data_IF_242738297120
#
_entry.id   IF_242738297120
#
_cell.length_a   1.000
_cell.length_b   1.000
_cell.length_c   1.000
_cell.angle_alpha   90.00
_cell.angle_beta   90.00
_cell.angle_gamma   90.00
#
_symmetry.space_group_name_H-M   'P 1'
#
loop_
_entity.id
_entity.type
_entity.pdbx_description
1 polymer ?
#
# COMPACT_ATOMS: atom_id res chain seq x y z
N UNK A 1 3.97 12.96 3.95
CA UNK A 1 3.12 11.57 3.02
C UNK A 1 3.73 11.52 1.87
N UNK A 2 4.35 13.16 0.66
CA UNK A 2 4.91 12.87 -0.25
C UNK A 2 6.10 12.50 -0.70
N UNK A 3 7.30 12.12 0.37
CA UNK A 3 8.18 11.41 0.52
C UNK A 3 7.94 9.98 0.38
N UNK A 4 7.03 9.16 1.34
CA UNK A 4 6.67 8.16 1.20
C UNK A 4 6.01 7.52 -0.03
N UNK A 5 5.01 8.46 -0.83
CA UNK A 5 4.50 8.00 -2.25
C UNK A 5 5.61 8.03 -3.40
N UNK A 6 6.48 9.09 -3.12
CA UNK A 6 8.00 9.13 -3.99
C UNK A 6 8.31 7.61 -3.95
N UNK A 7 9.15 7.82 -2.55
CA UNK A 7 10.04 6.42 -2.59
C UNK A 7 9.32 5.49 -2.95
N UNK A 8 8.01 4.70 -2.78
CA UNK A 8 7.60 3.69 -2.99
C UNK A 8 7.27 3.62 -4.37
N UNK A 9 6.78 4.77 -5.01
CA UNK A 9 6.69 4.49 -6.80
C UNK A 9 8.17 4.26 -7.75
N UNK A 10 9.34 5.00 -7.29
CA UNK A 10 10.69 4.87 -7.57
C UNK A 10 11.19 3.92 -7.21
N UNK A 11 11.35 3.38 -6.27
CA UNK A 11 11.43 2.04 -5.95
C UNK A 11 10.91 0.79 -6.89
N UNK A 12 9.62 0.76 -6.47
CA UNK A 12 8.88 0.13 -7.25
C UNK A 12 8.90 0.18 -8.71
N UNK A 13 9.11 1.15 -9.74
CA UNK A 13 9.19 1.59 -11.03
C UNK A 13 10.53 1.03 -11.62
N UNK A 14 11.28 1.00 -10.69
CA UNK A 14 12.89 0.98 -11.00
C UNK A 14 12.92 -0.40 -10.77
N UNK A 15 12.62 -1.52 -9.31
CA UNK A 15 12.65 -2.94 -9.70
C UNK A 15 11.69 -3.87 -10.55
N UNK A 16 10.87 -3.52 -11.44
CA UNK A 16 10.28 -3.63 -12.72
C UNK A 16 11.47 -4.79 -13.24
N UNK A 17 11.22 -6.03 -14.09
CA UNK A 17 11.40 -6.35 -15.26
C UNK A 17 12.48 -5.45 -16.30
N UNK A 18 11.77 -4.92 -17.07
CA UNK A 18 11.76 -3.94 -17.61
C UNK A 18 11.55 -2.46 -16.82
N UNK A 19 12.30 -1.93 -16.19
CA UNK A 19 12.04 -0.44 -16.08
C UNK A 19 11.64 0.67 -16.56
N UNK A 20 11.13 1.43 -16.35
CA UNK A 20 10.92 2.42 -17.83
C UNK A 20 11.80 3.40 -17.33
N UNK A 21 11.87 4.59 -18.34
CA UNK A 21 13.00 5.83 -18.21
C UNK A 21 12.99 6.08 -16.89
N UNK A 22 13.84 6.76 -16.72
CA UNK A 22 14.16 7.44 -15.19
C UNK A 22 12.79 9.12 -15.68
N UNK A 23 13.07 9.65 -17.33
CA UNK A 23 12.08 10.69 -17.58
C UNK A 23 10.42 10.26 -17.20
N UNK A 24 10.13 9.07 -17.13
CA UNK A 24 8.98 8.67 -16.99
C UNK A 24 8.29 7.97 -16.11
N UNK A 25 9.10 8.53 -15.16
CA UNK A 25 8.73 7.58 -13.58
C UNK A 25 8.15 8.68 -13.01
N UNK A 26 6.93 8.69 -12.75
CA UNK A 26 5.84 9.74 -12.59
C UNK A 26 4.58 9.16 -11.63
N UNK A 27 3.73 9.50 -10.68
CA UNK A 27 2.49 9.31 -10.63
C UNK A 27 1.19 9.58 -11.23
N UNK A 28 1.66 10.29 -12.15
CA UNK A 28 0.11 10.46 -13.04
C UNK A 28 0.12 9.25 -14.07
N UNK A 29 1.28 8.39 -14.64
CA UNK A 29 1.10 7.79 -15.84
C UNK A 29 1.37 7.02 -15.72
N UNK A 30 2.15 5.58 -14.64
CA UNK A 30 2.70 4.85 -14.69
C UNK A 30 1.50 3.64 -14.76
N UNK A 31 1.37 2.88 -15.43
CA UNK A 31 0.28 1.35 -16.07
C UNK A 31 0.66 0.83 -14.50
N UNK A 32 -0.13 0.09 -13.37
CA UNK A 32 -0.29 -0.56 -12.65
C UNK A 32 -0.19 -2.00 -13.24
N UNK A 33 0.78 -3.06 -12.86
CA UNK A 33 0.91 -4.18 -13.35
C UNK A 33 0.05 -4.80 -12.03
N UNK A 34 -0.02 -6.44 -12.84
CA UNK A 34 -0.33 -7.74 -11.79
C UNK A 34 0.73 -7.53 -10.73
N UNK A 35 0.51 -7.87 -9.10
CA UNK A 35 0.80 -8.59 -8.36
C UNK A 35 1.66 -9.90 -8.47
N UNK A 36 2.93 -10.08 -8.13
CA UNK A 36 3.59 -11.26 -8.05
C UNK A 36 3.93 -11.77 -6.66
N UNK A 37 4.26 -12.94 -5.95
CA UNK A 37 4.82 -13.24 -4.95
C UNK A 37 6.31 -12.48 -4.83
N UNK A 38 7.03 -12.61 -5.83
CA UNK A 38 8.19 -11.30 -6.06
C UNK A 38 7.73 -10.19 -5.56
N UNK A 39 7.12 -9.80 -6.47
CA UNK A 39 6.90 -7.97 -6.19
C UNK A 39 6.36 -7.93 -5.00
N UNK A 40 5.17 -8.33 -4.53
CA UNK A 40 4.63 -8.18 -3.13
C UNK A 40 5.60 -8.36 -1.98
N UNK A 41 6.55 -9.12 -1.66
CA UNK A 41 7.59 -9.22 -0.89
C UNK A 41 8.26 -8.21 -1.51
N UNK A 42 9.08 -7.73 -2.18
CA UNK A 42 9.65 -6.37 -2.57
C UNK A 42 8.80 -5.10 -2.30
N UNK A 43 8.04 -4.99 -2.85
CA UNK A 43 6.92 -3.77 -2.19
C UNK A 43 6.92 -3.72 -0.75
N UNK A 44 6.70 -4.44 -0.04
CA UNK A 44 6.50 -4.49 1.45
C UNK A 44 7.80 -4.19 2.29
N UNK A 45 8.97 -4.94 1.52
CA UNK A 45 10.17 -4.18 1.93
C UNK A 45 10.45 -2.88 1.77
N UNK A 46 10.68 -2.02 0.53
CA UNK A 46 10.35 -0.96 -0.02
C UNK A 46 9.31 0.32 1.01
N UNK A 47 8.12 -0.39 1.43
CA UNK A 47 7.40 0.17 1.99
C UNK A 47 7.88 0.36 3.63
N UNK A 48 7.85 -0.47 3.92
CA UNK A 48 8.63 -0.76 5.63
C UNK A 48 9.73 0.35 6.24
N UNK A 49 10.66 0.08 4.61
CA UNK A 49 11.79 1.60 4.88
C UNK A 49 11.32 2.80 4.51
N UNK A 50 10.55 2.90 3.49
CA UNK A 50 9.97 4.24 3.09
C UNK A 50 9.21 5.06 4.48
N UNK A 51 8.34 3.80 5.53
CA UNK A 51 7.93 4.33 6.43
C UNK A 51 9.00 4.73 7.79
N UNK A 52 10.05 4.14 7.98
CA UNK A 52 10.55 4.86 9.13
C UNK A 52 11.40 5.91 8.47
N UNK A 53 12.03 6.05 7.23
CA UNK A 53 11.99 7.43 6.68
C UNK A 53 10.99 8.50 6.82
N UNK A 54 9.73 8.22 6.17
CA UNK A 54 8.33 9.14 6.60
C UNK A 54 8.44 9.27 7.89
N UNK A 55 8.18 8.64 9.25
CA UNK A 55 8.53 8.52 10.46
C UNK A 55 9.28 10.10 11.05
N UNK A 56 10.79 9.59 10.89
CA UNK A 56 11.82 10.62 11.27
C UNK A 56 11.64 11.78 10.29
N UNK A 57 10.97 12.07 9.30
CA UNK A 57 11.15 13.28 8.54
C UNK A 57 9.71 14.43 9.24
N UNK A 58 8.16 13.49 9.58
CA UNK A 58 7.23 13.81 9.17
C UNK A 58 7.00 14.37 10.97
N UNK A 59 7.58 13.21 12.15
CA UNK A 59 7.44 13.80 13.34
C UNK A 59 8.91 13.86 13.89
N UNK A 60 9.20 15.26 14.57
CA UNK A 60 10.43 15.59 15.78
C UNK A 60 10.90 14.12 16.26
N UNK A 61 9.93 13.53 17.31
CA UNK A 61 9.69 13.18 18.26
C UNK A 61 9.70 11.66 17.93
N UNK A 62 9.32 10.79 16.60
CA UNK A 62 9.43 10.15 16.52
C UNK A 62 11.21 9.53 16.08
N UNK A 63 11.88 10.51 15.27
CA UNK A 63 12.71 10.84 14.90
C UNK A 63 14.27 10.40 16.37
N UNK A 64 13.79 10.72 17.67
CA UNK A 64 14.34 10.73 18.94
C UNK A 64 14.37 9.02 19.54
N UNK A 65 12.72 8.19 18.97
CA UNK A 65 12.48 7.17 19.58
C UNK A 65 14.20 6.03 19.53
N UNK A 66 14.13 4.76 20.42
CA UNK A 66 15.11 3.82 19.92
C UNK A 66 14.51 2.94 18.84
N UNK A 67 15.65 1.91 18.41
CA UNK A 67 15.24 1.23 16.86
C UNK A 67 13.86 0.57 17.31
N UNK A 68 13.76 -0.07 18.53
CA UNK A 68 12.50 -1.11 19.00
C UNK A 68 11.37 -0.11 18.39
N UNK A 69 11.29 1.04 19.31
CA UNK A 69 10.13 1.83 19.20
C UNK A 69 9.48 2.37 17.96
N UNK A 70 10.65 2.41 16.73
CA UNK A 70 10.73 3.00 15.40
C UNK A 70 10.06 1.83 14.84
N UNK A 71 10.09 0.67 15.30
CA UNK A 71 10.26 -0.96 14.56
C UNK A 71 8.89 -0.58 14.96
N UNK A 72 8.55 -1.04 16.13
CA UNK A 72 7.20 -1.38 16.54
C UNK A 72 5.98 -0.14 16.29
N UNK A 73 6.19 0.75 15.90
CA UNK A 73 5.36 1.96 15.52
C UNK A 73 4.96 1.39 13.98
N UNK A 74 6.05 1.67 13.33
CA UNK A 74 6.28 1.35 11.80
C UNK A 74 5.54 0.33 11.54
N UNK A 75 5.51 -1.04 11.80
CA UNK A 75 4.99 -2.16 11.88
C UNK A 75 3.56 -2.25 11.98
N UNK A 76 3.31 -1.48 12.95
CA UNK A 76 1.49 -1.47 13.12
C UNK A 76 0.94 -0.41 12.65
N UNK A 77 1.71 1.09 12.38
CA UNK A 77 1.17 1.37 11.15
C UNK A 77 1.15 0.70 9.88
N UNK A 78 2.02 -0.16 9.17
CA UNK A 78 2.35 -0.98 7.86
C UNK A 78 0.79 -1.72 7.95
N UNK A 79 0.29 -2.33 8.89
CA UNK A 79 -0.58 -3.19 8.33
C UNK A 79 -1.89 -2.63 8.50
N UNK A 80 -2.44 -1.37 8.79
CA UNK A 80 -3.87 -0.23 8.65
C UNK A 80 -3.19 0.05 7.62
N UNK A 81 -2.20 1.04 7.86
CA UNK A 81 -2.34 2.44 6.64
C UNK A 81 -2.34 1.53 5.44
N UNK A 82 -1.45 0.09 4.94
CA UNK A 82 -1.70 0.08 3.77
C UNK A 82 -2.39 -0.61 2.97
N UNK A 83 -4.00 -1.04 3.86
CA UNK A 83 -5.39 -1.12 3.68
C UNK A 83 -5.62 0.34 3.19
N UNK A 84 -5.74 1.03 4.13
CA UNK A 84 -5.94 2.18 4.30
C UNK A 84 -5.60 3.17 2.77
N UNK A 85 -4.54 3.39 2.57
CA UNK A 85 -4.29 4.06 1.49
C UNK A 85 -4.38 2.89 -0.20
N UNK A 86 -4.31 1.84 -0.23
CA UNK A 86 -4.59 1.35 -0.85
C UNK A 86 -6.08 1.11 -1.35
N UNK A 87 -6.62 1.68 -0.32
CA UNK A 87 -8.42 1.30 -0.79
C UNK A 87 -8.56 3.05 -0.98
N UNK A 88 -7.92 3.94 -0.54
CA UNK A 88 -7.83 5.45 -1.00
C UNK A 88 -7.73 5.35 -2.60
N UNK A 89 -6.34 5.30 -2.81
CA UNK A 89 -6.21 5.40 -4.15
C UNK A 89 -6.75 4.52 -5.51
N UNK A 90 -7.26 3.48 -4.90
CA UNK A 90 -7.84 2.41 -6.01
C UNK A 90 -9.28 2.83 -6.45
N UNK A 91 -9.63 3.26 -5.91
CA UNK A 91 -10.89 4.16 -5.67
C UNK A 91 -11.09 5.45 -6.79
N UNK A 92 -10.18 5.76 -7.07
CA UNK A 92 -9.79 7.35 -7.90
C UNK A 92 -8.71 6.65 -8.81
N UNK A 93 -8.20 5.20 -8.73
CA UNK A 93 -7.28 4.42 -10.11
C UNK A 93 -8.58 3.44 -10.92
N UNK A 94 -9.21 2.71 -10.51
CA UNK A 94 -9.80 1.60 -10.61
C UNK A 94 -11.72 2.01 -10.57
N UNK A 95 -11.99 3.52 -11.26
CA UNK A 95 -13.61 3.79 -10.84
C UNK A 95 -14.12 2.51 -11.32
N UNK A 96 -13.82 1.68 -12.69
CA UNK A 96 -14.80 0.86 -13.44
C UNK A 96 -14.37 -0.46 -12.59
N UNK A 97 -13.84 -0.92 -11.80
CA UNK A 97 -13.56 -2.13 -11.31
C UNK A 97 -13.45 -2.15 -9.97
N UNK A 98 -14.45 -2.20 -9.52
CA UNK A 98 -14.43 -2.52 -8.29
C UNK A 98 -13.68 -3.76 -7.67
N UNK A 99 -13.59 -4.47 -8.16
CA UNK A 99 -12.63 -6.19 -7.95
C UNK A 99 -11.22 -5.83 -7.40
N UNK A 100 -11.15 -4.47 -8.54
CA UNK A 100 -9.64 -4.68 -8.23
C UNK A 100 -8.56 -3.46 -7.34
N UNK A 101 -7.58 -3.78 -6.59
CA UNK A 101 -6.94 -3.19 -5.28
C UNK A 101 -5.67 -2.98 -5.27
N UNK A 102 -5.15 -1.92 -4.81
CA UNK A 102 -3.23 -1.91 -4.56
C UNK A 102 -3.05 -2.75 -3.89
N UNK A 103 -1.65 -3.36 -4.26
CA UNK A 103 -1.00 -4.84 -3.15
C UNK A 103 0.75 -4.13 -3.27
N UNK A 104 0.40 -3.23 -3.99
CA UNK A 104 2.01 -2.25 -3.84
C UNK A 104 1.77 -1.15 -4.72
N UNK A 105 2.91 0.15 -4.06
CA UNK A 105 2.69 1.26 -5.10
C UNK A 105 1.98 1.09 -6.24
N UNK A 106 2.52 0.52 -7.78
CA UNK A 106 2.59 0.90 -8.45
C UNK A 106 2.33 -0.82 -9.50
N UNK A 107 1.40 -1.98 -8.68
CA UNK A 107 1.24 -3.06 -8.45
C UNK A 107 -0.33 -3.29 -7.98
N UNK A 108 -1.48 -3.75 -8.81
CA UNK A 108 -2.74 -4.16 -8.54
C UNK A 108 -3.18 -5.94 -8.02
N UNK A 109 -3.99 -6.25 -7.62
CA UNK A 109 -4.43 -7.34 -7.18
C UNK A 109 -5.92 -7.84 -7.94
N UNK A 110 -6.24 -8.42 -8.29
CA UNK A 110 -7.76 -8.95 -8.21
C UNK A 110 -7.97 -10.37 -7.91
N UNK A 111 -9.45 -10.88 -8.00
CA UNK A 111 -9.47 -12.36 -7.85
C UNK A 111 -9.32 -12.86 -8.79
N UNK A 112 -8.86 -12.99 -10.04
CA UNK A 112 -7.99 -13.41 -11.19
C UNK A 112 -6.78 -13.81 -11.00
N UNK A 113 -5.73 -12.83 -10.24
CA UNK A 113 -4.60 -12.89 -10.09
C UNK A 113 -3.86 -13.73 -9.12
N UNK A 114 -5.09 -14.11 -7.73
CA UNK A 114 -4.66 -14.73 -6.78
C UNK A 114 -5.29 -16.34 -7.07
N UNK A 115 -5.58 -16.49 -8.16
CA UNK A 115 -5.74 -18.09 -8.44
C UNK A 115 -4.75 -19.07 -8.70
N UNK A 116 -3.59 -18.37 -8.86
CA UNK A 116 -2.15 -18.59 -9.16
C UNK A 116 -0.95 -18.27 -8.61
N UNK A 117 -1.44 -17.54 -7.78
CA UNK A 117 -0.52 -16.51 -7.03
C UNK A 117 0.72 -17.50 -6.44
N UNK A 118 0.36 -18.33 -5.56
CA UNK A 118 1.05 -19.08 -5.21
C UNK A 118 1.05 -20.72 -5.28
N UNK A 119 2.31 -21.69 -5.27
CA UNK A 119 2.17 -23.53 -5.62
C UNK A 119 0.94 -24.15 -5.77
N UNK A 120 0.62 -23.64 -4.05
CA UNK A 120 -0.40 -24.20 -3.30
C UNK A 120 -1.89 -23.61 -3.41
N UNK A 121 -2.79 -24.28 -4.08
CA UNK A 121 -3.61 -24.05 -4.30
C UNK A 121 -5.05 -24.16 -2.98
N UNK A 122 -4.41 -24.27 -1.92
CA UNK A 122 -5.11 -23.84 -0.72
C UNK A 122 -5.39 -23.13 -0.15
N UNK A 123 -3.51 -22.04 -0.46
CA UNK A 123 -3.21 -20.79 0.34
C UNK A 123 -4.27 -19.79 -1.26
N UNK A 124 -3.87 -20.30 -2.74
CA UNK A 124 -4.72 -19.73 -3.01
C UNK A 124 -6.40 -19.24 -2.79
N UNK A 125 -6.54 -20.09 -3.18
CA UNK A 125 -8.12 -20.36 -2.64
C UNK A 125 -8.43 -19.35 -1.11
N UNK A 126 -7.83 -19.21 -0.06
CA UNK A 126 -7.87 -18.67 1.07
C UNK A 126 -7.56 -17.56 0.53
N UNK A 127 -6.47 -16.88 -0.09
CA UNK A 127 -6.20 -15.52 -0.72
C UNK A 127 -7.14 -14.55 -1.40
N UNK A 128 -8.17 -16.03 -2.23
CA UNK A 128 -8.89 -15.69 -3.11
C UNK A 128 -10.01 -15.26 -1.95
N UNK A 129 -10.49 -15.82 -1.66
CA UNK A 129 -12.22 -15.69 -0.39
C UNK A 129 -11.63 -14.15 0.35
N UNK A 130 -10.28 -13.93 1.16
CA UNK A 130 -9.66 -12.93 1.45
C UNK A 130 -10.08 -10.91 0.52
N UNK A 131 -9.41 -11.89 -0.43
CA UNK A 131 -10.06 -10.77 -1.84
C UNK A 131 -10.67 -10.22 -2.01
N UNK A 132 -11.49 -11.16 -2.15
CA UNK A 132 -13.60 -11.33 -2.55
C UNK A 132 -14.27 -10.34 -1.64
N UNK A 133 -14.05 -11.01 -0.42
CA UNK A 133 -14.61 -10.27 0.78
C UNK A 133 -14.30 -8.92 1.25
N UNK A 134 -13.12 -8.34 0.98
CA UNK A 134 -12.45 -7.51 1.74
C UNK A 134 -12.62 -5.74 0.33
N UNK A 135 -11.86 -6.56 -0.77
CA UNK A 135 -11.81 -5.37 -1.41
C UNK A 135 -12.95 -4.24 -1.93
N UNK A 136 -14.21 -5.10 -2.21
CA UNK A 136 -15.21 -4.60 -3.19
C UNK A 136 -16.38 -4.26 -1.71
N UNK A 137 -16.37 -4.57 -0.68
CA UNK A 137 -16.88 -3.58 0.33
C UNK A 137 -15.93 -2.30 0.82
N UNK A 138 -14.78 -2.84 1.54
CA UNK A 138 -14.00 -2.00 2.07
C UNK A 138 -13.69 -0.48 0.41
N UNK A 139 -13.81 -0.58 -1.11
CA UNK A 139 -14.10 0.34 -1.64
C UNK A 139 -15.37 0.90 -1.81
N UNK A 140 -16.44 0.00 -1.34
CA UNK A 140 -17.96 1.04 -1.31
C UNK A 140 -17.38 1.72 0.06
N UNK A 141 -16.94 1.44 1.41
CA UNK A 141 -16.40 1.94 1.96
C UNK A 141 -16.25 3.62 1.97
N UNK A 142 -15.30 3.50 1.33
CA UNK A 142 -14.47 4.57 0.69
C UNK A 142 -14.76 5.88 0.00
N UNK A 143 -15.77 5.15 -0.94
CA UNK A 143 -16.72 5.80 -1.89
C UNK A 143 -17.86 6.73 -1.06
N UNK A 144 -18.12 6.07 0.02
CA UNK A 144 -19.46 7.08 0.71
C UNK A 144 -18.26 7.67 2.05
N UNK A 145 -17.17 7.58 2.19
CA UNK A 145 -16.39 8.77 2.99
C UNK A 145 -16.22 9.97 2.00
N UNK A 146 -15.92 9.94 0.78
CA UNK A 146 -15.61 10.79 -0.12
C UNK A 146 -14.37 11.82 0.86
N UNK A 147 -13.50 10.88 1.31
CA UNK A 147 -12.02 11.70 1.96
C UNK A 147 -11.37 12.32 0.91
N UNK A 148 -11.17 13.57 1.77
CA UNK A 148 -10.32 14.53 0.67
C UNK A 148 -9.04 14.37 1.26
N UNK A 149 -8.20 15.25 0.58
CA UNK A 149 -6.88 14.67 0.72
C UNK A 149 -6.10 15.20 2.56
N UNK A 150 -6.98 16.40 2.74
CA UNK A 150 -6.47 16.51 4.24
C UNK A 150 -6.92 15.50 5.00
N UNK A 151 -8.39 15.34 5.30
CA UNK A 151 -9.10 14.26 6.34
C UNK A 151 -8.26 12.78 6.16
N UNK A 152 -7.68 12.61 4.64
CA UNK A 152 -7.06 11.34 4.42
C UNK A 152 -6.02 11.35 5.30
N UNK A 153 -5.10 12.91 4.93
CA UNK A 153 -4.12 13.18 6.16
C UNK A 153 -4.03 12.87 7.05
N UNK A 154 -5.11 13.25 7.89
CA UNK A 154 -5.28 13.51 9.23
C UNK A 154 -5.90 12.16 9.59
N UNK A 155 -6.26 11.28 8.81
CA UNK A 155 -6.84 9.55 9.52
C UNK A 155 -5.54 8.96 9.60
N UNK A 156 -4.78 9.58 8.46
CA UNK A 156 -2.83 8.48 8.06
C UNK A 156 -2.04 8.71 9.53
N UNK A 157 -2.21 10.16 10.27
CA UNK A 157 -1.83 10.69 11.45
C UNK A 157 -2.02 10.44 12.28
N UNK A 158 -3.23 9.74 12.91
CA UNK A 158 -4.07 9.28 14.01
C UNK A 158 -3.24 7.62 13.87
N UNK A 159 -3.39 6.97 12.76
CA UNK A 159 -3.61 5.68 12.58
C UNK A 159 -1.56 5.68 12.74
N UNK A 160 -1.30 6.70 12.47
CA UNK A 160 0.79 6.07 12.80
C UNK A 160 1.06 6.09 14.28
N UNK A 161 0.22 7.18 15.26
CA UNK A 161 0.81 7.16 16.62
C UNK A 161 0.05 6.32 17.44
N UNK A 162 -1.12 5.63 16.66
CA UNK A 162 -2.09 4.47 17.26
C UNK A 162 -1.24 3.40 17.59
N UNK A 163 -0.76 3.13 18.96
CA UNK A 163 0.21 2.18 19.24
C UNK A 163 -0.67 1.16 20.01
N UNK A 164 -1.80 1.68 20.62
CA UNK A 164 -2.52 0.67 21.11
C UNK A 164 -3.62 -0.64 20.24
N UNK A 165 -3.80 -1.62 20.74
CA UNK A 165 -4.60 -2.73 19.94
C UNK A 165 -3.79 -3.55 19.51
N UNK A 166 -3.39 -4.66 19.62
CA UNK A 166 -3.90 -6.45 19.45
C UNK A 166 -4.31 -6.67 20.90
#
# INVERSE_FOLDING_TARGET
FRILCETRLMGELSARDRPPHPLEMNDSDFIPIPITPRGFHHCNRLFLSALLQFGSRAFPEFAQLCKEDKWTIATHFFCRFRMFEHEYRADKRFPDDPGRSFSGYTMYVDAEIVRNFYPDDAANRELGLCVQRNIRPNRAHFRRLRLHQEEFLAVATIMFWDVECL
#
